data_IF_889263353150
#
_entry.id   IF_889263353150
#
_cell.length_a   1.000
_cell.length_b   1.000
_cell.length_c   1.000
_cell.angle_alpha   90.00
_cell.angle_beta   90.00
_cell.angle_gamma   90.00
#
_symmetry.space_group_name_H-M   'P 1'
#
loop_
_entity.id
_entity.type
_entity.pdbx_description
1 polymer ?
#
# COMPACT_ATOMS: atom_id res chain seq x y z
N UNK A 1 -16.56 -29.83 -26.13
CA UNK A 1 -15.77 -29.45 -24.94
C UNK A 1 -14.70 -29.13 -25.34
N UNK A 2 -13.32 -29.75 -25.59
CA UNK A 2 -12.07 -29.49 -26.38
C UNK A 2 -11.81 -28.24 -26.96
N UNK A 3 -12.60 -28.08 -28.02
CA UNK A 3 -11.81 -26.61 -29.08
C UNK A 3 -12.46 -25.27 -28.21
N UNK A 4 -13.69 -25.21 -27.02
CA UNK A 4 -13.42 -24.14 -26.42
C UNK A 4 -12.65 -23.94 -25.07
N UNK A 5 -12.42 -24.77 -24.26
CA UNK A 5 -11.12 -24.83 -23.27
C UNK A 5 -10.12 -24.68 -24.25
N UNK A 6 -9.82 -25.32 -25.57
CA UNK A 6 -8.64 -24.51 -26.06
C UNK A 6 -8.37 -23.36 -26.24
N UNK A 7 -9.67 -22.38 -27.10
CA UNK A 7 -9.97 -21.43 -26.81
C UNK A 7 -10.32 -20.16 -25.66
N UNK A 8 -10.70 -20.81 -24.90
CA UNK A 8 -10.24 -19.90 -23.56
C UNK A 8 -8.25 -20.37 -22.67
N UNK A 9 -8.15 -21.27 -22.69
CA UNK A 9 -6.40 -21.12 -22.12
C UNK A 9 -5.58 -20.75 -23.07
N UNK A 10 -6.23 -20.21 -24.15
CA UNK A 10 -5.65 -19.91 -25.17
C UNK A 10 -5.85 -17.93 -25.37
N UNK A 11 -6.82 -17.60 -25.09
CA UNK A 11 -7.10 -16.61 -24.47
C UNK A 11 -6.95 -15.99 -23.13
N UNK A 12 -6.51 -16.95 -22.46
CA UNK A 12 -6.38 -16.64 -20.22
C UNK A 12 -4.72 -16.54 -21.03
N UNK A 13 -3.62 -17.42 -21.49
CA UNK A 13 -2.49 -17.21 -22.15
C UNK A 13 -2.14 -15.70 -22.90
N UNK A 14 -3.18 -15.21 -23.67
CA UNK A 14 -3.27 -13.99 -24.46
C UNK A 14 -3.20 -12.60 -22.96
N UNK A 15 -4.01 -12.79 -22.39
CA UNK A 15 -4.41 -12.34 -21.60
C UNK A 15 -3.26 -12.05 -20.18
N UNK A 16 -2.39 -13.02 -19.97
CA UNK A 16 -1.82 -13.06 -19.07
C UNK A 16 -0.26 -12.26 -19.59
N UNK A 17 -0.60 -12.37 -21.04
CA UNK A 17 1.22 -11.82 -21.70
C UNK A 17 0.58 -10.08 -21.97
N UNK A 18 -0.50 -10.07 -22.59
CA UNK A 18 -1.16 -8.38 -22.40
C UNK A 18 -0.63 -7.82 -21.27
N UNK A 19 -1.18 -8.30 -19.82
CA UNK A 19 -0.69 -7.87 -18.88
C UNK A 19 0.89 -7.61 -18.06
N UNK A 20 1.62 -9.04 -18.94
CA UNK A 20 2.77 -8.98 -18.53
C UNK A 20 2.98 -7.45 -19.67
N UNK A 21 3.07 -7.58 -20.97
CA UNK A 21 3.25 -6.49 -22.11
C UNK A 21 3.35 -5.01 -21.28
N UNK A 22 1.93 -5.10 -20.53
CA UNK A 22 0.98 -3.94 -20.26
C UNK A 22 2.55 -3.02 -19.11
N UNK A 23 2.87 -4.32 -18.35
CA UNK A 23 3.46 -4.12 -17.04
C UNK A 23 5.25 -3.90 -17.58
N UNK A 24 5.41 -4.42 -18.74
CA UNK A 24 7.21 -3.80 -19.29
C UNK A 24 7.12 -2.65 -19.89
N UNK A 25 5.46 -2.14 -20.90
CA UNK A 25 5.27 -0.84 -21.30
C UNK A 25 5.63 0.14 -19.92
N UNK A 26 4.80 -0.04 -19.13
CA UNK A 26 5.05 0.42 -17.90
C UNK A 26 6.42 0.83 -17.60
N UNK A 27 6.74 -0.53 -16.99
CA UNK A 27 8.47 -0.25 -16.52
C UNK A 27 9.32 0.46 -17.50
N UNK A 28 8.70 0.42 -18.60
CA UNK A 28 9.69 0.83 -19.74
C UNK A 28 9.77 2.60 -19.29
N UNK A 29 8.82 2.93 -19.33
CA UNK A 29 7.80 4.26 -19.10
C UNK A 29 8.44 4.62 -17.97
N UNK A 30 8.94 4.21 -16.91
CA UNK A 30 9.19 4.33 -15.95
C UNK A 30 10.80 4.78 -15.43
N UNK A 31 10.93 5.35 -15.00
CA UNK A 31 12.91 6.02 -14.98
C UNK A 31 13.03 5.04 -14.31
N UNK A 32 14.99 4.66 -14.12
CA UNK A 32 15.25 3.65 -13.93
C UNK A 32 15.42 4.18 -11.99
N UNK A 33 15.01 2.92 -11.73
CA UNK A 33 15.04 3.03 -9.56
C UNK A 33 16.63 2.05 -9.42
N UNK A 34 17.68 2.68 -8.67
CA UNK A 34 18.43 2.06 -7.75
C UNK A 34 18.45 1.72 -6.42
N UNK A 35 18.42 0.40 -6.00
CA UNK A 35 18.33 0.19 -4.33
C UNK A 35 19.66 -0.03 -3.76
N UNK A 36 19.69 0.49 -2.81
CA UNK A 36 21.49 -0.14 -2.28
C UNK A 36 21.28 -0.63 -1.18
N UNK A 37 21.79 -1.94 -0.81
CA UNK A 37 21.72 -3.48 -0.11
C UNK A 37 23.36 -3.01 0.62
N UNK A 38 23.03 -3.83 2.20
CA UNK A 38 24.40 -3.79 2.49
C UNK A 38 24.33 -3.95 4.39
N UNK A 39 25.37 -4.65 5.36
CA UNK A 39 25.46 -5.10 6.17
C UNK A 39 25.40 -3.39 7.22
N UNK A 40 26.29 -2.69 6.23
CA UNK A 40 26.24 -1.39 7.31
C UNK A 40 25.55 -0.58 7.08
N UNK A 41 24.52 0.42 7.69
CA UNK A 41 23.66 1.45 7.64
C UNK A 41 24.46 2.75 7.21
N UNK A 42 25.58 3.06 8.35
CA UNK A 42 25.88 4.17 7.70
C UNK A 42 26.70 4.22 6.57
N UNK A 43 27.51 3.43 6.49
CA UNK A 43 27.96 3.26 4.87
C UNK A 43 27.29 3.41 3.67
N UNK A 44 25.80 2.68 3.51
CA UNK A 44 24.77 3.10 2.72
C UNK A 44 24.31 4.47 2.59
N UNK A 45 24.09 5.20 3.99
CA UNK A 45 23.40 5.86 4.18
C UNK A 45 24.42 7.35 3.34
N UNK A 46 25.95 7.13 3.81
CA UNK A 46 26.78 7.85 3.27
C UNK A 46 26.66 7.79 1.75
N UNK A 47 27.06 6.73 0.86
CA UNK A 47 26.74 6.10 -0.35
C UNK A 47 25.89 7.17 -1.04
N UNK A 48 24.97 7.04 -0.71
CA UNK A 48 23.02 7.52 -0.73
C UNK A 48 23.16 8.80 -0.86
N UNK A 49 23.92 9.38 0.23
CA UNK A 49 24.01 10.82 0.32
C UNK A 49 25.15 11.48 -0.63
N UNK A 50 26.53 10.79 -1.22
CA UNK A 50 27.08 11.62 -2.04
C UNK A 50 26.70 11.34 -3.59
N UNK A 51 25.55 10.38 -3.70
CA UNK A 51 25.20 10.07 -4.80
C UNK A 51 23.88 11.38 -5.23
N UNK A 52 23.31 11.72 -3.85
CA UNK A 52 22.59 12.70 -4.33
C UNK A 52 22.76 14.47 -3.78
N UNK A 53 24.27 14.64 -3.51
CA UNK A 53 25.11 15.23 -3.46
C UNK A 53 24.51 16.27 -4.55
N UNK A 54 23.95 17.74 -4.32
CA UNK A 54 24.07 18.48 -5.30
C UNK A 54 25.54 18.95 -6.20
N UNK A 55 25.38 18.82 -7.71
CA UNK A 55 26.84 19.44 -7.62
C UNK A 55 26.63 21.06 -8.19
N UNK A 56 25.90 21.46 -8.70
CA UNK A 56 25.57 22.75 -9.16
C UNK A 56 24.77 23.39 -7.98
N UNK A 57 25.60 25.08 -7.87
CA UNK A 57 24.54 25.60 -7.09
C UNK A 57 23.80 26.18 -7.18
N UNK A 58 22.53 25.70 -6.36
CA UNK A 58 21.03 25.57 -6.62
C UNK A 58 20.05 24.96 -6.92
N UNK A 59 20.75 23.43 -7.20
CA UNK A 59 19.98 21.99 -7.21
C UNK A 59 19.39 21.45 -5.68
N UNK A 60 19.29 21.06 -5.68
CA UNK A 60 18.99 19.96 -4.60
C UNK A 60 18.58 18.88 -4.86
N UNK A 61 18.43 18.13 -3.78
CA UNK A 61 18.31 16.84 -3.71
C UNK A 61 17.12 15.81 -4.31
N UNK A 62 15.95 17.12 -3.72
CA UNK A 62 14.57 16.62 -4.68
C UNK A 62 14.95 17.32 -5.84
N UNK A 63 15.84 17.79 -6.46
CA UNK A 63 15.59 18.07 -8.12
C UNK A 63 15.14 19.28 -8.74
N UNK A 64 14.06 20.43 -7.97
CA UNK A 64 13.77 21.87 -8.23
C UNK A 64 13.31 22.38 -7.36
N UNK A 65 13.04 23.77 -7.72
CA UNK A 65 12.54 24.41 -7.02
C UNK A 65 10.99 25.02 -7.44
N UNK A 66 10.43 24.91 -6.70
CA UNK A 66 8.52 25.57 -6.74
C UNK A 66 8.69 26.53 -7.32
N UNK A 67 7.58 27.10 -8.01
CA UNK A 67 7.76 28.70 -8.60
C UNK A 67 7.54 29.76 -8.18
N UNK A 68 7.56 29.69 -6.78
CA UNK A 68 8.00 30.54 -5.58
C UNK A 68 8.45 30.89 -4.34
N UNK A 69 9.48 29.70 -4.11
CA UNK A 69 10.13 29.63 -2.92
C UNK A 69 11.56 28.60 -3.45
N UNK A 70 12.85 29.51 -3.12
CA UNK A 70 14.00 28.94 -3.03
C UNK A 70 13.99 28.02 -1.64
N UNK A 71 13.48 26.53 -2.02
CA UNK A 71 14.04 25.30 -1.08
C UNK A 71 15.51 25.60 -0.44
N UNK A 72 15.74 25.32 1.06
CA UNK A 72 16.80 25.66 1.85
C UNK A 72 18.03 24.43 0.63
N UNK A 73 19.32 24.56 1.10
CA UNK A 73 20.37 23.57 1.22
C UNK A 73 19.89 22.66 1.71
N UNK A 74 18.86 21.84 1.06
CA UNK A 74 18.52 20.14 1.87
C UNK A 74 19.74 19.12 1.27
N UNK A 75 20.29 18.57 2.66
CA UNK A 75 21.01 17.40 1.84
C UNK A 75 20.40 15.95 3.07
N UNK A 76 20.99 15.27 1.83
CA UNK A 76 19.85 14.15 2.21
C UNK A 76 20.78 13.15 3.72
N UNK A 77 21.75 13.45 4.09
CA UNK A 77 22.16 12.88 5.64
C UNK A 77 21.36 13.16 6.53
N UNK A 78 21.02 14.81 6.55
CA UNK A 78 20.54 15.72 7.76
C UNK A 78 19.37 16.00 7.90
N UNK A 79 18.73 16.19 6.75
CA UNK A 79 17.25 16.06 6.63
C UNK A 79 16.27 15.13 6.34
N UNK A 80 16.73 13.99 5.13
CA UNK A 80 15.56 13.03 4.79
C UNK A 80 16.49 11.90 5.48
N UNK A 81 17.91 11.54 5.54
CA UNK A 81 18.05 10.12 6.35
C UNK A 81 17.12 10.09 7.71
N UNK A 82 16.52 9.01 8.51
CA UNK A 82 16.57 8.91 9.42
C UNK A 82 17.69 8.75 9.92
N UNK A 83 18.08 9.19 11.48
CA UNK A 83 18.98 9.13 12.13
C UNK A 83 18.53 8.35 13.27
N UNK A 84 18.95 7.21 13.64
CA UNK A 84 19.29 6.47 14.62
C UNK A 84 17.95 4.90 14.80
N UNK A 85 18.36 4.01 15.44
CA UNK A 85 17.29 3.03 15.61
C UNK A 85 18.33 1.65 14.53
N UNK A 86 18.33 0.83 15.21
CA UNK A 86 18.97 -0.41 14.58
C UNK A 86 18.27 -0.66 13.19
N UNK A 87 16.76 -0.52 12.62
CA UNK A 87 16.55 -0.54 11.76
C UNK A 87 16.45 0.38 10.47
N UNK A 88 16.51 -0.08 9.85
CA UNK A 88 15.69 0.83 7.95
C UNK A 88 15.93 1.92 7.98
N UNK A 89 17.26 2.58 7.49
CA UNK A 89 17.09 3.51 6.02
C UNK A 89 16.26 2.97 5.34
N UNK A 90 15.14 3.22 5.09
CA UNK A 90 13.97 2.93 3.75
C UNK A 90 13.06 3.58 3.48
N UNK A 91 13.71 5.00 3.95
CA UNK A 91 12.54 6.13 3.11
C UNK A 91 12.93 6.52 1.83
N UNK A 92 13.00 5.29 0.74
CA UNK A 92 13.08 5.11 -0.51
C UNK A 92 11.47 5.98 -1.11
N UNK A 93 11.35 7.53 -0.59
CA UNK A 93 10.56 7.96 -1.49
C UNK A 93 11.55 8.57 -2.96
N UNK A 94 11.10 7.75 -4.21
CA UNK A 94 11.91 7.99 -4.88
C UNK A 94 10.89 9.27 -5.93
N UNK A 95 11.28 10.10 -5.72
CA UNK A 95 10.75 11.51 -6.40
C UNK A 95 11.06 11.82 -7.93
N UNK A 96 11.02 10.84 -8.51
CA UNK A 96 11.46 10.74 -10.24
C UNK A 96 11.07 12.37 -10.91
N UNK A 97 11.45 12.95 -10.62
CA UNK A 97 11.76 14.13 -11.85
C UNK A 97 11.78 13.92 -13.31
N UNK A 98 11.41 12.82 -14.09
CA UNK A 98 11.28 12.50 -15.01
C UNK A 98 10.60 13.25 -15.86
N UNK A 99 10.89 13.76 -17.51
CA UNK A 99 10.63 14.22 -18.37
C UNK A 99 8.92 13.94 -19.08
N UNK A 100 8.82 12.41 -18.11
CA UNK A 100 7.43 11.45 -19.38
C UNK A 100 6.21 12.45 -18.49
N UNK A 101 5.15 12.82 -18.77
CA UNK A 101 3.84 12.59 -18.59
C UNK A 101 3.57 13.69 -17.10
N UNK A 102 4.20 14.50 -17.20
CA UNK A 102 4.84 14.79 -16.18
C UNK A 102 4.81 16.66 -16.52
N UNK A 103 5.52 17.26 -17.69
CA UNK A 103 5.52 18.31 -18.11
C UNK A 103 4.08 19.32 -18.15
N UNK A 104 3.28 18.65 -18.18
CA UNK A 104 1.60 19.40 -18.58
C UNK A 104 1.56 19.18 -17.20
N UNK A 105 1.42 18.40 -16.40
CA UNK A 105 1.12 18.55 -14.91
C UNK A 105 1.97 19.23 -13.74
N UNK A 106 2.93 19.50 -13.94
CA UNK A 106 4.07 20.60 -13.39
C UNK A 106 3.76 22.35 -14.71
N UNK A 107 3.50 22.39 -15.60
CA UNK A 107 3.20 23.61 -16.01
C UNK A 107 1.72 23.67 -15.41
N UNK A 108 1.10 23.00 -15.00
CA UNK A 108 -0.07 23.05 -14.02
C UNK A 108 0.08 23.36 -12.63
N UNK A 109 1.51 23.06 -12.10
CA UNK A 109 1.52 22.94 -10.41
C UNK A 109 1.28 21.60 -9.56
N UNK A 110 1.14 20.66 -10.51
CA UNK A 110 1.27 19.33 -9.93
C UNK A 110 2.70 18.65 -10.32
N UNK A 111 3.77 19.40 -9.62
CA UNK A 111 5.49 18.25 -9.90
C UNK A 111 5.42 17.04 -9.82
N UNK A 112 4.67 16.32 -8.48
CA UNK A 112 4.64 15.10 -8.03
C UNK A 112 3.85 14.33 -8.41
N UNK A 113 3.92 13.25 -8.68
CA UNK A 113 3.17 12.02 -9.47
C UNK A 113 3.21 10.73 -8.34
N UNK A 114 2.10 10.60 -7.72
CA UNK A 114 2.23 8.97 -7.11
C UNK A 114 1.34 7.99 -7.57
N UNK A 115 1.90 6.38 -7.82
CA UNK A 115 0.89 5.61 -8.31
C UNK A 115 0.24 4.84 -7.26
N UNK A 116 -1.07 4.44 -7.41
CA UNK A 116 -2.16 3.83 -6.59
C UNK A 116 -1.36 2.63 -6.65
N UNK A 117 -1.41 1.89 -5.36
CA UNK A 117 -1.64 0.84 -5.32
C UNK A 117 -2.57 -0.22 -6.01
N UNK A 118 -2.16 -1.01 -6.92
CA UNK A 118 -3.09 -2.06 -7.60
C UNK A 118 -3.54 -3.01 -6.54
N UNK A 119 -5.35 -3.19 -6.90
CA UNK A 119 -5.60 -4.27 -6.22
C UNK A 119 -4.97 -5.32 -5.88
N UNK A 120 -4.24 -5.79 -6.61
CA UNK A 120 -3.00 -7.18 -6.50
C UNK A 120 -2.18 -6.79 -5.56
N UNK A 121 -1.39 -5.77 -5.40
CA UNK A 121 -0.42 -5.29 -4.67
C UNK A 121 -1.47 -4.85 -3.20
N UNK A 122 -2.32 -4.69 -2.97
CA UNK A 122 -3.44 -4.47 -1.65
C UNK A 122 -3.23 -5.89 -1.27
N UNK A 123 -3.93 -6.72 -2.08
CA UNK A 123 -3.92 -8.01 -1.63
C UNK A 123 -2.57 -9.30 -1.35
N UNK A 124 -1.13 -8.91 -1.77
CA UNK A 124 -0.52 -9.11 -1.52
C UNK A 124 0.19 -8.58 0.05
N UNK A 125 0.24 -7.25 0.31
CA UNK A 125 0.48 -6.56 1.30
C UNK A 125 -0.33 -6.81 2.39
N UNK A 126 -1.39 -6.87 2.27
CA UNK A 126 -2.20 -7.46 3.62
C UNK A 126 -2.23 -8.55 3.61
N UNK A 127 -2.18 -10.03 2.64
CA UNK A 127 -2.05 -11.59 2.83
C UNK A 127 -0.51 -11.48 3.35
N UNK A 128 0.81 -11.35 3.18
CA UNK A 128 1.51 -10.97 3.64
C UNK A 128 1.77 -10.41 4.92
N UNK A 129 1.11 -9.70 5.16
CA UNK A 129 1.32 -9.04 6.61
C UNK A 129 0.18 -9.94 7.73
N UNK A 130 -0.44 -10.40 7.33
CA UNK A 130 -1.23 -11.61 8.14
C UNK A 130 -0.56 -12.77 8.29
N UNK A 131 0.02 -13.05 7.01
CA UNK A 131 0.85 -14.63 7.61
C UNK A 131 2.07 -14.54 8.39
N UNK A 132 2.61 -13.61 8.01
CA UNK A 132 4.07 -12.69 8.65
C UNK A 132 3.66 -12.44 10.04
N UNK A 133 2.71 -11.77 10.57
CA UNK A 133 2.24 -11.46 12.25
C UNK A 133 2.02 -12.18 12.64
N UNK A 134 0.50 -12.87 11.76
CA UNK A 134 -0.24 -13.64 13.10
C UNK A 134 -0.29 -14.98 12.85
N UNK A 135 0.87 -15.31 12.41
CA UNK A 135 0.90 -17.08 12.71
C UNK A 135 0.53 -17.35 14.20
N UNK A 136 -0.31 -18.15 14.59
CA UNK A 136 -0.19 -19.14 15.43
C UNK A 136 0.42 -20.49 15.14
N UNK A 137 1.11 -21.29 16.34
CA UNK A 137 1.18 -22.80 15.71
C UNK A 137 -0.25 -23.49 15.78
N UNK A 138 -1.31 -23.24 15.80
CA UNK A 138 -2.34 -24.31 16.02
C UNK A 138 -3.09 -23.81 14.71
N UNK A 139 -3.08 -22.88 13.56
CA UNK A 139 -4.02 -22.33 12.68
C UNK A 139 -3.74 -23.95 11.40
N UNK A 140 -4.82 -24.86 11.60
CA UNK A 140 -4.71 -25.74 10.81
C UNK A 140 -5.45 -25.49 9.05
N UNK A 141 -6.17 -24.24 9.15
CA UNK A 141 -6.64 -24.61 7.65
C UNK A 141 -6.10 -24.32 6.49
N UNK A 142 -6.37 -25.23 5.82
CA UNK A 142 -5.14 -25.49 4.27
C UNK A 142 -6.36 -25.56 2.99
N UNK A 143 -5.96 -24.65 2.33
CA UNK A 143 -7.25 -24.40 0.75
C UNK A 143 -6.50 -24.88 -0.13
N UNK A 144 -6.82 -26.28 0.04
CA UNK A 144 -6.50 -27.08 -1.15
C UNK A 144 -7.80 -27.10 -2.38
N UNK A 145 -7.67 -27.86 -3.50
CA UNK A 145 -8.52 -27.99 -4.69
C UNK A 145 -10.28 -27.69 -4.26
N UNK A 146 -9.81 -29.07 -3.35
CA UNK A 146 -11.23 -29.64 -3.12
C UNK A 146 -12.35 -28.34 -1.85
N UNK A 147 -11.58 -27.73 -0.56
CA UNK A 147 -12.04 -26.84 0.33
C UNK A 147 -12.33 -25.29 -0.78
N UNK A 148 -11.48 -25.07 -1.70
CA UNK A 148 -11.48 -23.80 -2.45
C UNK A 148 -12.89 -23.64 -3.45
N UNK A 149 -13.17 -25.06 -3.93
CA UNK A 149 -14.16 -25.29 -4.65
C UNK A 149 -15.83 -25.33 -3.89
N UNK A 150 -15.48 -26.06 -2.37
CA UNK A 150 -16.58 -26.34 -1.91
C UNK A 150 -16.34 -24.79 -1.58
N UNK A 151 -16.13 -23.63 -0.89
CA UNK A 151 -16.04 -22.21 -0.62
C UNK A 151 -16.97 -21.51 -1.68
N UNK A 152 -16.28 -21.76 -2.87
CA UNK A 152 -17.38 -20.90 -4.10
C UNK A 152 -18.03 -21.42 -4.58
N UNK A 153 -18.71 -23.02 -4.61
CA UNK A 153 -19.59 -23.33 -4.92
C UNK A 153 -20.59 -23.42 -4.23
N UNK A 154 -20.47 -24.00 -2.36
CA UNK A 154 -21.59 -23.85 -1.68
C UNK A 154 -21.84 -22.91 -0.75
N UNK A 155 -20.40 -21.59 -0.64
CA UNK A 155 -21.24 -20.48 0.09
C UNK A 155 -21.26 -19.10 -1.07
N UNK A 156 -20.21 -18.91 -1.75
CA UNK A 156 -20.18 -17.54 -2.15
C UNK A 156 -20.74 -17.35 -3.69
N UNK A 157 -20.62 -18.57 -4.53
CA UNK A 157 -21.40 -18.44 -5.41
C UNK A 157 -23.17 -18.70 -5.30
N UNK A 158 -23.65 -19.56 -4.36
CA UNK A 158 -24.60 -19.73 -3.99
C UNK A 158 -25.50 -18.19 -3.49
N UNK A 159 -24.42 -17.12 -2.89
CA UNK A 159 -24.93 -15.80 -2.39
C UNK A 159 -24.37 -14.75 -3.67
N UNK A 160 -23.36 -15.04 -4.08
CA UNK A 160 -22.85 -13.62 -4.88
C UNK A 160 -22.84 -14.32 -6.16
N UNK A 161 -23.84 -14.72 -6.71
CA UNK A 161 -23.53 -15.16 -8.56
C UNK A 161 -23.35 -14.04 -9.37
N UNK A 162 -22.61 -14.19 -10.72
CA UNK A 162 -22.63 -13.65 -11.71
C UNK A 162 -22.69 -14.27 -12.97
N UNK A 163 -23.27 -13.58 -14.10
CA UNK A 163 -23.45 -13.92 -14.80
C UNK A 163 -21.90 -13.66 -15.86
N UNK A 164 -21.61 -12.89 -15.87
CA UNK A 164 -20.41 -12.69 -16.36
C UNK A 164 -19.37 -12.84 -15.21
N UNK A 165 -17.66 -13.84 -16.30
CA UNK A 165 -16.95 -14.24 -15.01
C UNK A 165 -16.36 -12.51 -15.81
N UNK A 166 -15.88 -12.05 -14.00
CA UNK A 166 -14.87 -11.16 -14.02
C UNK A 166 -13.20 -11.19 -14.32
N UNK A 167 -12.75 -11.08 -15.41
CA UNK A 167 -11.24 -11.12 -15.64
C UNK A 167 -10.23 -10.35 -14.96
N UNK A 168 -10.82 -9.16 -14.39
CA UNK A 168 -9.29 -8.60 -13.71
C UNK A 168 -9.33 -9.02 -12.29
N UNK A 169 -10.74 -9.24 -11.63
CA UNK A 169 -10.69 -10.01 -10.23
C UNK A 169 -9.75 -11.35 -10.17
N UNK A 170 -10.22 -12.39 -11.50
CA UNK A 170 -9.19 -13.42 -11.82
C UNK A 170 -7.85 -13.76 -11.66
N UNK A 171 -7.53 -12.74 -12.39
CA UNK A 171 -6.37 -12.08 -12.67
C UNK A 171 -5.03 -11.62 -11.34
N UNK A 172 -6.07 -10.72 -11.29
CA UNK A 172 -5.62 -10.24 -9.19
C UNK A 172 -5.40 -11.38 -8.37
N UNK A 173 -6.28 -12.17 -8.22
CA UNK A 173 -6.25 -13.28 -7.12
C UNK A 173 -5.30 -14.17 -7.49
N UNK A 174 -4.65 -14.49 -9.03
CA UNK A 174 -4.08 -15.34 -9.32
C UNK A 174 -2.26 -14.93 -9.19
N UNK A 175 -2.05 -13.59 -9.42
CA UNK A 175 -1.06 -13.08 -9.23
C UNK A 175 -0.66 -12.66 -7.70
N UNK A 176 -1.67 -12.30 -6.62
CA UNK A 176 -1.22 -12.13 -5.41
C UNK A 176 -1.46 -14.21 -4.67
N UNK A 177 -2.02 -15.05 -5.32
CA UNK A 177 -1.50 -16.42 -4.95
C UNK A 177 -0.36 -16.80 -5.40
N UNK A 178 0.15 -16.62 -6.59
CA UNK A 178 1.48 -16.80 -7.28
C UNK A 178 2.32 -16.57 -5.96
N UNK A 179 2.22 -14.93 -6.03
CA UNK A 179 3.41 -14.30 -4.22
C UNK A 179 3.28 -14.94 -3.42
N UNK A 180 2.03 -15.25 -2.79
CA UNK A 180 2.23 -16.52 -1.69
C UNK A 180 2.71 -17.76 -1.87
N UNK A 181 2.01 -18.43 -3.02
CA UNK A 181 2.39 -19.69 -2.67
C UNK A 181 3.98 -19.98 -3.65
N UNK A 182 4.59 -19.03 -4.43
CA UNK A 182 5.70 -19.11 -5.05
C UNK A 182 7.17 -18.40 -4.46
N UNK A 183 6.65 -16.84 -4.09
CA UNK A 183 7.58 -16.36 -3.55
C UNK A 183 7.68 -16.07 -1.90
N UNK A 184 6.87 -16.25 -1.14
CA UNK A 184 6.39 -16.22 0.00
C UNK A 184 6.73 -17.53 0.84
N UNK A 185 6.40 -18.59 -0.16
CA UNK A 185 6.69 -20.13 0.25
C UNK A 185 5.46 -20.28 1.13
N UNK A 186 4.09 -20.15 1.18
CA UNK A 186 3.12 -20.21 2.16
C UNK A 186 2.77 -21.92 1.58
N UNK A 187 2.45 -22.17 2.65
CA UNK A 187 1.54 -23.99 2.74
C UNK A 187 0.46 -23.94 2.83
N UNK A 188 -0.26 -22.96 3.80
CA UNK A 188 -1.69 -22.68 4.52
C UNK A 188 -2.82 -22.34 2.56
N UNK A 189 -1.93 -22.88 1.27
CA UNK A 189 -2.90 -22.69 -0.42
C UNK A 189 -2.19 -23.31 -0.76
N UNK A 190 -2.87 -24.54 -1.27
CA UNK A 190 -2.11 -25.69 -1.84
C UNK A 190 -2.67 -25.87 -3.07
N UNK A 191 -3.58 -25.40 -3.44
CA UNK A 191 -4.14 -25.30 -4.84
C UNK A 191 -3.25 -24.40 -5.83
N UNK A 192 -3.32 -25.21 -6.90
CA UNK A 192 -2.41 -24.40 -8.12
C UNK A 192 -3.14 -23.33 -8.69
N UNK A 193 -2.32 -22.33 -9.44
CA UNK A 193 -2.75 -21.40 -9.83
C UNK A 193 -3.70 -21.32 -11.16
N UNK A 194 -4.15 -22.40 -11.95
CA UNK A 194 -4.45 -22.94 -12.58
C UNK A 194 -5.91 -23.53 -12.54
N UNK A 195 -5.72 -24.32 -11.29
CA UNK A 195 -6.98 -25.17 -10.79
C UNK A 195 -8.37 -24.02 -10.44
N UNK A 196 -7.28 -22.73 -9.09
CA UNK A 196 -8.06 -21.91 -8.98
C UNK A 196 -8.42 -21.05 -10.17
N UNK A 197 -7.99 -20.55 -11.13
CA UNK A 197 -8.47 -19.49 -12.36
C UNK A 197 -9.44 -20.23 -12.72
N UNK A 198 -9.49 -21.87 -12.65
CA UNK A 198 -10.35 -22.73 -13.48
C UNK A 198 -11.87 -22.77 -12.53
N UNK A 199 -11.82 -22.75 -11.46
CA UNK A 199 -12.75 -22.55 -10.22
C UNK A 199 -13.29 -21.63 -10.17
N UNK A 200 -12.81 -20.41 -10.24
CA UNK A 200 -13.17 -18.63 -10.58
C UNK A 200 -13.77 -19.12 -11.92
N UNK A 201 -13.54 -19.55 -12.89
CA UNK A 201 -14.59 -19.49 -14.41
C UNK A 201 -15.58 -20.50 -14.15
N UNK A 202 -15.64 -21.29 -13.22
CA UNK A 202 -17.14 -22.58 -13.62
C UNK A 202 -17.80 -21.38 -12.46
N UNK A 203 -17.27 -20.76 -11.55
CA UNK A 203 -18.10 -20.30 -10.23
C UNK A 203 -18.04 -18.81 -10.24
N UNK A 204 -18.40 -18.08 -11.55
CA UNK A 204 -18.28 -16.77 -11.26
C UNK A 204 -19.02 -15.91 -10.06
N UNK A 205 -18.42 -14.92 -9.40
CA UNK A 205 -19.22 -13.99 -8.46
C UNK A 205 -18.99 -12.60 -8.73
N UNK A 206 -19.86 -11.99 -8.52
CA UNK A 206 -19.73 -10.54 -8.35
C UNK A 206 -18.98 -9.81 -8.13
N UNK A 207 -18.58 -8.36 -7.56
CA UNK A 207 -17.37 -7.78 -7.20
C UNK A 207 -17.31 -8.01 -5.79
N UNK A 208 -18.90 -8.13 -4.81
CA UNK A 208 -18.53 -8.25 -3.39
C UNK A 208 -18.04 -9.92 -2.87
N UNK A 209 -18.50 -10.96 -3.96
CA UNK A 209 -18.46 -12.60 -4.23
C UNK A 209 -16.82 -12.38 -4.07
N UNK A 210 -16.07 -12.01 -4.85
CA UNK A 210 -14.27 -11.67 -4.97
C UNK A 210 -13.72 -11.01 -3.93
N UNK A 211 -14.18 -10.19 -3.08
CA UNK A 211 -13.89 -9.40 -2.16
C UNK A 211 -13.84 -10.85 -1.09
N UNK A 212 -15.04 -11.03 -0.64
CA UNK A 212 -15.47 -12.36 0.11
C UNK A 212 -14.29 -13.68 -0.29
N UNK A 213 -14.12 -14.07 -1.49
CA UNK A 213 -13.35 -15.03 -1.76
C UNK A 213 -11.71 -14.49 -1.50
N UNK A 214 -11.24 -13.55 -1.78
CA UNK A 214 -9.90 -13.10 -1.01
C UNK A 214 -9.76 -12.91 0.54
N UNK A 215 -11.18 -12.55 1.03
CA UNK A 215 -10.66 -12.01 2.79
C UNK A 215 -10.61 -13.44 3.12
N UNK A 216 -11.41 -14.88 2.71
CA UNK A 216 -11.29 -16.34 3.41
C UNK A 216 -10.34 -16.75 3.14
N UNK A 217 -9.88 -16.83 1.73
CA UNK A 217 -8.00 -17.37 1.16
C UNK A 217 -7.00 -16.88 1.68
N UNK A 218 -7.07 -15.79 1.87
CA UNK A 218 -5.58 -14.93 2.36
C UNK A 218 -5.35 -14.22 3.93
N UNK A 219 -6.74 -14.14 4.77
CA UNK A 219 -6.58 -14.09 5.92
C UNK A 219 -7.71 -13.97 6.83
N UNK A 220 -8.15 -16.11 5.84
CA UNK A 220 -9.19 -16.42 7.29
C UNK A 220 -10.47 -15.55 7.95
N UNK A 221 -10.51 -14.29 6.88
CA UNK A 221 -12.07 -13.74 6.90
C UNK A 221 -12.31 -13.37 8.53
N UNK A 222 -11.17 -12.46 8.62
CA UNK A 222 -10.41 -11.78 10.00
C UNK A 222 -11.36 -10.08 10.04
N UNK A 223 -12.32 -10.28 10.56
CA UNK A 223 -13.11 -9.63 10.40
C UNK A 223 -12.50 -8.09 10.40
N UNK A 224 -11.33 -7.61 10.98
CA UNK A 224 -10.69 -6.45 11.18
C UNK A 224 -9.90 -6.25 9.31
N UNK A 225 -9.21 -7.28 9.60
CA UNK A 225 -8.72 -7.45 7.81
C UNK A 225 -9.56 -6.97 6.85
N UNK A 226 -10.75 -7.75 6.99
CA UNK A 226 -11.82 -7.42 6.06
C UNK A 226 -12.38 -6.09 5.77
N UNK A 227 -12.75 -5.46 7.10
CA UNK A 227 -12.55 -3.88 6.95
C UNK A 227 -11.92 -3.35 6.22
N UNK A 228 -10.50 -3.39 6.27
CA UNK A 228 -9.86 -2.47 6.44
C UNK A 228 -9.55 -3.01 5.11
N UNK A 229 -9.95 -3.92 4.31
CA UNK A 229 -9.18 -4.13 2.89
C UNK A 229 -10.15 -3.86 1.78
N UNK A 230 -11.56 -3.89 2.62
CA UNK A 230 -13.09 -2.50 1.60
C UNK A 230 -12.85 -1.15 1.79
N UNK A 231 -12.49 -0.81 2.87
CA UNK A 231 -11.92 0.40 2.62
C UNK A 231 -10.74 1.18 1.62
N UNK A 232 -10.10 0.03 1.82
CA UNK A 232 -8.37 0.47 0.86
C UNK A 232 -8.97 0.35 -0.66
N UNK A 233 -9.80 -0.59 -0.70
CA UNK A 233 -10.40 -0.59 -2.48
C UNK A 233 -11.25 0.23 -2.29
N UNK A 234 -12.19 1.21 -1.78
CA UNK A 234 -13.21 2.09 -1.91
C UNK A 234 -12.55 3.42 -2.04
N UNK A 235 -11.03 3.24 -0.92
CA UNK A 235 -10.60 4.83 -1.37
C UNK A 235 -9.41 4.79 -2.50
N UNK A 236 -9.29 3.29 -3.23
CA UNK A 236 -8.71 3.33 -4.40
C UNK A 236 -9.70 3.54 -5.33
N UNK A 237 -10.94 2.96 -5.26
CA UNK A 237 -11.57 3.59 -6.37
C UNK A 237 -12.05 5.26 -6.31
N UNK A 238 -12.38 5.97 -5.34
CA UNK A 238 -12.51 7.34 -4.83
C UNK A 238 -11.24 8.22 -5.42
N UNK A 239 -10.12 7.25 -5.11
CA UNK A 239 -8.58 7.93 -5.27
C UNK A 239 -8.31 7.73 -6.83
N UNK A 240 -8.28 6.93 -7.73
CA UNK A 240 -8.02 6.40 -8.60
C UNK A 240 -9.02 7.22 -9.95
N UNK A 241 -10.12 7.11 -9.67
CA UNK A 241 -11.10 7.91 -10.94
C UNK A 241 -11.01 6.66 -12.14
N UNK A 242 -10.47 7.07 -13.39
CA UNK A 242 -10.22 6.57 -14.09
C UNK A 242 -8.57 6.06 -14.51
N UNK A 243 -7.67 6.85 -13.55
CA UNK A 243 -6.20 6.85 -13.53
C UNK A 243 -5.83 5.47 -12.23
N UNK A 244 -4.72 5.44 -12.66
CA UNK A 244 -4.25 4.68 -11.68
C UNK A 244 -3.05 5.67 -10.57
N UNK A 245 -2.81 6.88 -11.24
CA UNK A 245 -1.74 7.92 -11.01
C UNK A 245 -2.89 9.11 -10.25
N UNK A 246 -1.90 10.07 -8.95
CA UNK A 246 -2.64 11.34 -8.49
C UNK A 246 -1.24 11.60 -8.46
N UNK A 247 -1.26 13.47 -9.08
CA UNK A 247 -0.70 14.28 -8.90
C UNK A 247 -0.80 15.42 -7.95
N UNK A 248 0.34 15.62 -7.17
CA UNK A 248 0.74 16.18 -5.94
C UNK A 248 1.00 17.88 -6.03
N UNK A 249 1.34 18.50 -5.36
CA UNK A 249 1.64 19.70 -4.86
C UNK A 249 3.12 19.36 -4.15
N UNK A 250 3.88 20.38 -3.83
CA UNK A 250 5.10 20.02 -3.63
C UNK A 250 4.84 20.34 -1.88
N UNK A 251 4.09 20.59 -1.64
CA UNK A 251 3.52 21.40 -0.08
C UNK A 251 3.10 20.03 0.38
N UNK A 252 3.20 18.27 -0.55
CA UNK A 252 3.05 17.40 0.16
C UNK A 252 4.16 16.62 0.66
N UNK A 253 5.60 16.97 -0.11
CA UNK A 253 6.97 16.35 0.49
C UNK A 253 6.87 16.94 1.74
N UNK A 254 7.05 17.99 2.60
CA UNK A 254 7.19 18.06 3.78
C UNK A 254 6.28 16.97 4.64
N UNK A 255 5.05 16.87 4.58
CA UNK A 255 4.11 16.33 5.23
C UNK A 255 4.36 14.86 5.28
N UNK A 256 5.02 14.44 3.65
CA UNK A 256 5.63 12.49 4.20
C UNK A 256 6.23 12.01 5.00
N UNK A 257 7.59 13.31 4.77
CA UNK A 257 8.83 13.36 5.84
C UNK A 257 8.47 13.43 7.25
N UNK A 258 7.80 14.55 7.51
CA UNK A 258 7.41 13.99 8.76
C UNK A 258 6.55 12.96 9.27
N UNK A 259 5.78 12.43 8.16
CA UNK A 259 4.82 11.49 9.04
C UNK A 259 5.57 10.16 8.59
N UNK A 260 6.76 10.68 8.45
CA UNK A 260 7.58 9.07 8.17
C UNK A 260 9.20 8.91 9.44
N UNK A 261 8.85 10.10 9.69
CA UNK A 261 9.84 10.09 10.99
C UNK A 261 9.19 10.35 12.41
N UNK A 262 10.09 10.15 13.04
CA UNK A 262 9.26 10.39 14.84
C UNK A 262 9.31 11.99 15.28
N UNK A 263 8.96 12.73 15.92
CA UNK A 263 9.00 13.53 16.50
C UNK A 263 10.74 14.20 16.42
N UNK A 264 11.40 13.78 17.14
CA UNK A 264 12.75 14.32 17.32
C UNK A 264 13.16 13.91 15.45
N UNK A 265 13.23 13.36 15.03
CA UNK A 265 13.52 13.30 13.37
C UNK A 265 13.08 14.16 12.40
N UNK A 266 11.32 14.61 12.95
CA UNK A 266 11.06 15.26 11.67
C UNK A 266 12.17 16.60 11.53
N UNK A 267 11.38 17.10 9.64
CA UNK A 267 12.30 18.14 9.44
C UNK A 267 12.37 19.58 10.37
N UNK A 268 13.42 20.07 9.80
CA UNK A 268 13.76 21.14 10.40
C UNK A 268 13.89 22.84 9.72
N UNK A 269 13.58 22.54 8.08
CA UNK A 269 14.26 23.72 7.31
C UNK A 269 13.19 23.53 6.46
N UNK A 270 11.96 22.40 6.62
CA UNK A 270 10.75 22.67 5.59
C UNK A 270 9.78 23.56 6.46
N UNK A 271 8.49 24.02 5.78
CA UNK A 271 7.75 24.43 6.37
C UNK A 271 6.64 23.53 7.06
N UNK A 272 6.12 23.01 8.47
CA UNK A 272 4.88 22.09 8.43
C UNK A 272 4.12 21.88 7.97
N UNK A 273 3.64 21.13 7.79
CA UNK A 273 2.50 20.97 6.81
C UNK A 273 1.57 19.62 7.39
N UNK A 274 0.14 20.38 7.74
CA UNK A 274 -0.65 19.09 8.61
C UNK A 274 -1.79 18.32 7.12
N UNK A 275 -1.97 17.67 7.38
CA UNK A 275 -2.47 16.41 6.52
C UNK A 275 -4.16 17.60 5.89
N UNK A 276 -4.39 18.08 7.23
CA UNK A 276 -5.92 18.78 7.56
C UNK A 276 -6.07 19.98 6.42
N UNK A 277 -4.38 20.40 5.50
CA UNK A 277 -4.34 21.32 5.08
C UNK A 277 -4.37 20.73 3.48
N UNK A 278 -4.66 19.83 3.02
CA UNK A 278 -4.34 19.20 1.81
C UNK A 278 -6.16 18.85 1.19
N UNK A 279 -6.66 19.46 0.26
CA UNK A 279 -7.44 18.80 -0.16
C UNK A 279 -7.36 17.87 -1.77
N UNK A 280 -8.05 17.62 -2.33
CA UNK A 280 -8.41 16.55 -3.75
C UNK A 280 -9.26 17.76 -4.78
N UNK A 281 -8.76 17.66 -6.11
CA UNK A 281 -9.66 17.96 -7.29
C UNK A 281 -9.35 16.64 -7.97
N UNK A 282 -10.63 17.20 -9.04
CA UNK A 282 -10.52 16.12 -10.14
C UNK A 282 -10.80 16.92 -11.44
N UNK A 283 -9.65 16.58 -12.26
CA UNK A 283 -9.61 17.65 -13.63
C UNK A 283 -9.20 16.26 -14.55
N UNK A 284 -9.60 16.28 -15.76
CA UNK A 284 -9.77 15.55 -16.80
C UNK A 284 -9.05 13.84 -16.76
N UNK A 285 -10.07 13.45 -15.81
CA UNK A 285 -10.19 11.75 -15.34
C UNK A 285 -9.08 11.53 -14.21
N UNK A 286 -7.83 12.90 -14.14
CA UNK A 286 -6.81 12.49 -12.98
C UNK A 286 -6.95 13.48 -11.99
N UNK A 287 -5.99 13.01 -10.54
CA UNK A 287 -6.75 13.32 -8.96
C UNK A 287 -5.67 14.59 -8.77
N UNK A 288 -5.89 15.82 -8.49
CA UNK A 288 -4.83 16.73 -8.08
C UNK A 288 -4.58 16.81 -6.76
N UNK A 289 -3.69 16.77 -5.87
CA UNK A 289 -3.74 17.13 -4.48
C UNK A 289 -2.85 18.33 -4.52
N UNK A 290 -3.80 19.28 -3.38
CA UNK A 290 -3.22 20.51 -3.14
C UNK A 290 -3.44 21.02 -1.67
N UNK A 291 -2.44 22.03 -1.61
CA UNK A 291 -2.80 23.20 -0.19
C UNK A 291 -4.38 24.02 -0.82
N UNK A 292 -5.27 23.42 0.28
CA UNK A 292 -6.59 23.82 0.02
C UNK A 292 -7.72 24.02 -1.61
N UNK A 293 -6.89 22.52 -1.84
CA UNK A 293 -7.93 22.25 -2.86
C UNK A 293 -8.70 21.42 -2.70
N UNK A 294 -10.24 21.17 -3.18
CA UNK A 294 -11.41 21.37 -3.34
C UNK A 294 -12.23 20.12 -2.13
N UNK A 295 -12.49 18.93 -2.72
CA UNK A 295 -13.38 18.37 -1.63
C UNK A 295 -12.17 17.29 -0.54
N UNK A 296 -12.51 17.13 0.44
CA UNK A 296 -11.34 16.67 1.17
C UNK A 296 -12.21 15.19 1.18
N UNK A 297 -11.52 14.73 0.26
CA UNK A 297 -11.59 13.21 -0.07
C UNK A 297 -11.17 12.53 1.36
N UNK A 298 -11.72 11.16 1.54
CA UNK A 298 -11.58 10.41 2.76
C UNK A 298 -10.18 9.73 3.03
N UNK A 299 -8.89 10.95 2.20
CA UNK A 299 -7.54 10.44 2.79
C UNK A 299 -7.20 10.54 3.82
N UNK A 300 -7.78 10.24 4.96
CA UNK A 300 -8.17 9.82 6.40
C UNK A 300 -7.50 8.18 6.60
N UNK A 301 -7.49 7.35 5.55
CA UNK A 301 -6.65 6.26 5.19
C UNK A 301 -5.74 6.31 5.00
N UNK A 302 -4.71 7.21 4.05
CA UNK A 302 -3.51 7.51 3.89
C UNK A 302 -3.06 8.17 5.23
N UNK A 303 -3.82 8.88 5.92
CA UNK A 303 -2.90 8.93 7.82
C UNK A 303 -3.42 8.20 8.44
N UNK A 304 -4.20 6.73 7.98
CA UNK A 304 -4.36 5.70 8.94
C UNK A 304 -3.28 4.28 8.79
N UNK A 305 -2.76 4.54 7.10
CA UNK A 305 -1.30 3.28 7.26
C UNK A 305 -0.15 4.40 7.63
N UNK A 306 -0.03 5.69 7.42
CA UNK A 306 0.77 6.13 8.73
C UNK A 306 0.76 5.85 10.23
N UNK A 307 -0.57 6.11 10.71
CA UNK A 307 -0.80 5.57 12.25
C UNK A 307 -1.47 4.26 12.25
N UNK A 308 -0.96 3.75 11.50
CA UNK A 308 -1.27 2.06 11.87
C UNK A 308 0.04 1.10 12.07
N UNK A 309 1.31 1.98 10.84
CA UNK A 309 2.74 1.76 11.52
C UNK A 309 2.73 1.71 12.94
N UNK A 310 2.71 3.47 13.62
CA UNK A 310 2.91 3.86 14.76
C UNK A 310 2.17 3.16 16.20
N UNK A 311 1.04 2.67 15.55
CA UNK A 311 0.47 0.98 16.54
C UNK A 311 1.29 0.36 16.53
N UNK A 312 0.95 -0.33 15.46
CA UNK A 312 2.08 -1.55 14.81
C UNK A 312 3.33 -1.48 15.87
N UNK A 313 4.18 -0.50 15.71
CA UNK A 313 5.43 -0.32 15.90
C UNK A 313 5.61 -0.30 17.74
N UNK A 314 4.73 0.58 18.18
CA UNK A 314 4.52 0.43 19.44
C UNK A 314 4.12 -0.58 20.43
N UNK A 315 3.10 -1.42 19.60
CA UNK A 315 3.29 -2.73 20.21
C UNK A 315 4.56 -3.76 20.48
N UNK A 316 5.17 -3.85 19.02
CA UNK A 316 6.40 -4.64 18.77
C UNK A 316 7.12 -4.07 20.20
N UNK A 317 7.33 -2.67 20.25
CA UNK A 317 8.65 -2.43 20.98
C UNK A 317 7.88 -2.51 22.68
N UNK A 318 6.65 -2.80 23.00
CA UNK A 318 5.91 -2.99 24.16
C UNK A 318 6.81 -4.57 24.56
N UNK A 319 6.14 -5.44 23.40
CA UNK A 319 6.41 -6.75 23.49
C UNK A 319 7.55 -7.28 23.95
N UNK A 320 8.86 -6.51 22.91
CA UNK A 320 10.16 -6.77 23.13
C UNK A 320 11.29 -6.34 24.01
N UNK A 321 10.57 -5.52 24.65
CA UNK A 321 11.09 -4.61 26.09
C UNK A 321 10.05 -5.70 27.53
N UNK A 322 9.27 -6.33 27.14
CA UNK A 322 8.42 -7.17 28.38
C UNK A 322 9.13 -8.53 28.58
N UNK A 323 9.55 -8.61 30.03
CA UNK A 323 9.41 -10.05 30.54
C UNK A 323 9.45 -11.25 29.71
N UNK A 324 10.02 -11.95 29.65
CA UNK A 324 9.69 -13.11 28.76
C UNK A 324 7.97 -13.89 29.11
N UNK A 325 7.84 -14.16 29.95
CA UNK A 325 6.94 -14.90 30.97
C UNK A 325 5.29 -13.61 31.07
N UNK A 326 5.95 -12.22 30.58
CA UNK A 326 4.88 -11.63 30.58
C UNK A 326 4.14 -10.45 29.45
N UNK A 327 4.90 -10.57 28.62
CA UNK A 327 4.64 -10.27 27.11
C UNK A 327 3.02 -9.90 26.66
N UNK A 328 2.48 -10.93 27.26
CA UNK A 328 1.10 -10.68 26.77
C UNK A 328 0.11 -9.45 27.39
N UNK A 329 1.02 -9.47 28.75
CA UNK A 329 0.24 -8.59 29.63
C UNK A 329 0.56 -7.03 29.16
N UNK A 330 2.16 -7.09 28.91
CA UNK A 330 2.49 -5.55 28.49
C UNK A 330 2.26 -5.59 26.72
N UNK A 331 1.93 -6.11 26.06
CA UNK A 331 1.24 -6.53 24.88
C UNK A 331 -0.22 -5.94 24.96
N UNK A 332 -1.49 -6.35 26.30
CA UNK A 332 -2.48 -5.90 26.25
C UNK A 332 -2.91 -4.29 26.90
N UNK A 333 -2.22 -3.75 27.05
CA UNK A 333 -1.64 -2.72 28.12
C UNK A 333 -2.34 -1.17 26.52
N UNK A 334 -1.64 -2.11 25.41
CA UNK A 334 -2.01 -1.04 24.03
C UNK A 334 -3.45 -0.97 23.74
N UNK A 335 -3.73 -2.03 23.65
CA UNK A 335 -5.16 -1.91 23.30
C UNK A 335 -6.16 -1.51 24.53
N UNK A 336 -5.76 -1.70 25.91
CA UNK A 336 -6.47 -0.64 26.94
C UNK A 336 -6.59 0.80 26.43
N UNK A 337 -5.06 0.95 26.22
CA UNK A 337 -4.83 2.43 26.14
C UNK A 337 -5.60 2.97 25.28
N UNK A 338 -5.95 2.39 23.89
CA UNK A 338 -7.05 3.13 22.76
C UNK A 338 -8.34 2.87 23.53
N UNK A 339 -8.83 2.13 24.18
CA UNK A 339 -10.27 1.93 24.39
C UNK A 339 -10.59 3.04 25.52
N UNK A 340 -9.21 3.02 26.46
CA UNK A 340 -9.06 4.00 27.28
C UNK A 340 -9.24 5.46 26.79
N UNK A 341 -8.72 5.39 26.11
CA UNK A 341 -8.63 7.08 25.26
C UNK A 341 -9.99 7.09 24.31
N UNK A 342 -10.35 6.26 23.62
CA UNK A 342 -11.50 6.88 23.40
C UNK A 342 -13.06 6.42 24.18
N UNK A 343 -12.87 6.02 25.19
CA UNK A 343 -14.17 6.48 26.67
C UNK A 343 -13.29 8.01 27.08
N UNK A 344 -12.18 8.37 27.14
CA UNK A 344 -12.14 10.00 27.81
C UNK A 344 -12.38 10.69 26.21
N UNK A 345 -12.21 10.29 25.31
CA UNK A 345 -12.84 11.58 24.46
C UNK A 345 -14.38 11.67 24.53
N UNK A 346 -14.76 10.47 24.36
CA UNK A 346 -16.83 10.44 24.51
C UNK A 346 -16.92 10.99 25.77
N UNK A 347 -16.28 10.69 26.71
CA UNK A 347 -16.50 11.51 27.85
C UNK A 347 -16.94 13.04 27.98
N UNK A 348 -15.56 13.60 27.44
CA UNK A 348 -14.99 15.14 27.04
C UNK A 348 -15.63 15.72 26.02
N UNK A 349 -16.48 14.88 24.81
CA UNK A 349 -17.18 15.35 23.99
C UNK A 349 -18.43 15.47 24.99
N UNK A 350 -18.89 14.75 25.26
CA UNK A 350 -20.59 14.72 26.17
C UNK A 350 -20.27 15.50 27.29
N UNK A 351 -19.44 16.12 28.31
CA UNK A 351 -18.91 16.83 29.08
C UNK A 351 -19.69 18.47 28.28
N UNK A 352 -19.06 19.07 26.78
CA UNK A 352 -18.65 19.93 26.58
C UNK A 352 -19.88 20.11 25.71
N UNK A 353 -20.52 19.34 25.23
CA UNK A 353 -22.02 19.68 24.51
C UNK A 353 -23.24 19.18 25.47
#
# INVERSE_FOLDING_TARGET
GTRHELSFALADQVRKRCRELKNLNLAASMPVAVAVYGASQAGKSLFVGRLLESRKQGETVLGFDPKDAPLPDLDFLNDFNPQGGGEATAVVTRFTLGKGLSDAMKAEGYPIMGRLLSRSDLLKSMARGFKGECRSDDQEQVWDGDEVERLLKDNLHAKYPSEVVDTDWRLDICEAHDFLVKEYCDRSITISEDALADLMRRYPLNNEGYIKLCCHIFWYDLALLNDVFVKLLRLREDVGGESDFVFMEWDVIPYILDSLAPDEFKHKRLPHTKWKDFGADRKDGKILVGKGGGSRLDLRLFQGLSVGGEFTGSISLLVEKAPKNRRGFFGSWSTFGVFGGMLLGSLLASVVT
#
